data_IF_817352833524
#
_entry.id   IF_817352833524
#
_cell.length_a   1.000
_cell.length_b   1.000
_cell.length_c   1.000
_cell.angle_alpha   90.00
_cell.angle_beta   90.00
_cell.angle_gamma   90.00
#
_symmetry.space_group_name_H-M   'P 1'
#
loop_
_entity.id
_entity.type
_entity.pdbx_description
1 polymer ?
#
# COMPACT_ATOMS: atom_id res chain seq x y z
N UNK A 1 -4.28 -38.84 11.98
CA UNK A 1 -4.79 -37.87 11.67
C UNK A 1 -4.86 -36.47 12.56
N UNK A 2 -4.12 -35.95 12.03
CA UNK A 2 -4.22 -34.20 12.81
C UNK A 2 -5.83 -33.74 12.73
N UNK A 3 -6.75 -33.95 14.24
CA UNK A 3 -7.79 -32.96 13.76
C UNK A 3 -7.74 -32.19 13.61
N UNK A 4 -8.21 -31.13 12.63
CA UNK A 4 -7.95 -30.05 11.86
C UNK A 4 -8.85 -29.22 12.78
N UNK A 5 -8.58 -28.19 13.61
CA UNK A 5 -9.45 -27.68 14.60
C UNK A 5 -10.41 -26.93 13.63
N UNK A 6 -11.65 -26.77 13.54
CA UNK A 6 -12.80 -26.79 12.71
C UNK A 6 -12.64 -24.94 13.67
N UNK A 7 -13.09 -24.44 13.28
CA UNK A 7 -12.96 -22.74 13.20
C UNK A 7 -15.06 -22.35 13.92
N UNK A 8 -15.25 -23.43 13.72
CA UNK A 8 -16.89 -23.34 14.33
C UNK A 8 -17.63 -22.83 13.04
N UNK A 9 -17.20 -22.40 12.19
CA UNK A 9 -17.98 -21.72 11.06
C UNK A 9 -18.26 -22.55 9.91
N UNK A 10 -18.56 -22.59 9.06
CA UNK A 10 -19.33 -23.22 7.59
C UNK A 10 -17.98 -22.67 6.50
N UNK A 11 -17.80 -23.32 6.01
CA UNK A 11 -16.53 -23.85 5.13
C UNK A 11 -16.64 -22.31 4.33
N UNK A 12 -17.57 -22.10 3.80
CA UNK A 12 -17.88 -20.66 3.13
C UNK A 12 -17.70 -19.45 3.83
N UNK A 13 -17.85 -19.54 4.76
CA UNK A 13 -18.08 -17.91 5.66
C UNK A 13 -16.19 -18.23 6.51
N UNK A 14 -15.52 -19.34 6.40
CA UNK A 14 -14.04 -19.43 7.05
C UNK A 14 -13.38 -18.98 5.80
N UNK A 15 -13.95 -19.19 4.08
CA UNK A 15 -13.51 -18.48 2.89
C UNK A 15 -13.20 -17.03 2.93
N UNK A 16 -14.51 -16.49 3.46
CA UNK A 16 -14.43 -15.10 3.57
C UNK A 16 -13.63 -14.59 4.73
N UNK A 17 -14.05 -14.92 5.71
CA UNK A 17 -13.26 -14.50 6.89
C UNK A 17 -11.26 -14.94 6.61
N UNK A 18 -10.63 -16.18 6.04
CA UNK A 18 -9.71 -16.26 5.68
C UNK A 18 -9.13 -14.92 4.38
N UNK A 19 -10.52 -14.54 3.39
CA UNK A 19 -9.88 -13.70 2.58
C UNK A 19 -9.58 -12.10 3.22
N UNK A 20 -10.55 -11.84 4.46
CA UNK A 20 -10.31 -10.94 5.08
C UNK A 20 -8.97 -10.68 6.23
N UNK A 21 -8.56 -11.90 6.59
CA UNK A 21 -7.03 -11.89 7.40
C UNK A 21 -6.05 -11.52 6.64
N UNK A 22 -6.38 -11.59 4.77
CA UNK A 22 -5.35 -12.13 4.09
C UNK A 22 -5.45 -10.40 3.23
N UNK A 23 -6.42 -9.55 3.41
CA UNK A 23 -6.62 -8.56 2.96
C UNK A 23 -6.25 -7.53 4.01
N UNK A 24 -6.12 -7.60 5.50
CA UNK A 24 -6.07 -7.02 6.68
C UNK A 24 -4.02 -6.65 6.43
N UNK A 25 -3.70 -8.05 6.81
CA UNK A 25 -2.14 -7.86 6.18
C UNK A 25 -1.63 -7.77 5.13
N UNK A 26 -2.20 -7.91 3.87
CA UNK A 26 -1.68 -6.64 2.71
C UNK A 26 -2.01 -5.30 2.51
N UNK A 27 -3.03 -5.18 3.21
CA UNK A 27 -2.90 -3.42 3.78
C UNK A 27 -1.84 -3.02 4.65
N UNK A 28 -1.38 -3.67 5.62
CA UNK A 28 -0.75 -3.48 6.33
C UNK A 28 1.17 -3.41 5.78
N UNK A 29 0.92 -4.20 4.56
CA UNK A 29 2.57 -4.19 3.50
C UNK A 29 1.87 -2.95 2.78
N UNK A 30 0.94 -2.56 2.55
CA UNK A 30 1.13 -1.52 1.98
C UNK A 30 1.00 0.31 2.53
N UNK A 31 0.77 -0.03 3.84
CA UNK A 31 0.87 1.20 4.93
C UNK A 31 2.38 1.21 5.49
N UNK A 32 2.69 0.06 5.52
CA UNK A 32 4.44 0.15 5.05
C UNK A 32 5.42 0.44 5.04
N UNK A 33 4.80 -0.06 3.68
CA UNK A 33 5.75 0.43 2.26
C UNK A 33 5.29 2.25 1.83
N UNK A 34 4.33 2.89 1.73
CA UNK A 34 4.49 3.99 2.27
C UNK A 34 4.89 4.82 2.84
N UNK A 35 4.83 4.33 3.93
CA UNK A 35 5.83 4.85 5.34
C UNK A 35 7.43 4.99 5.15
N UNK A 36 7.95 3.66 4.57
CA UNK A 36 9.40 3.94 4.23
C UNK A 36 9.63 5.13 2.91
N UNK A 37 8.30 4.61 2.14
CA UNK A 37 8.80 6.03 0.89
C UNK A 37 8.87 7.39 1.35
N UNK A 38 7.97 7.79 2.38
CA UNK A 38 7.69 9.22 3.20
C UNK A 38 9.01 9.54 3.97
N UNK A 39 9.85 8.32 4.45
CA UNK A 39 10.92 8.07 5.09
C UNK A 39 12.32 8.19 4.57
N UNK A 40 11.95 7.80 3.00
CA UNK A 40 13.48 7.74 2.32
C UNK A 40 13.69 8.44 1.12
N UNK A 41 12.82 7.82 -0.29
CA UNK A 41 12.76 8.58 -1.14
C UNK A 41 12.33 9.83 -1.36
N UNK A 42 11.26 10.20 -0.66
CA UNK A 42 10.16 11.54 -0.24
C UNK A 42 10.48 11.94 0.87
N UNK A 43 10.97 12.14 1.76
CA UNK A 43 10.98 12.44 2.91
C UNK A 43 10.82 14.35 3.10
N UNK A 44 11.46 15.13 2.58
CA UNK A 44 11.55 16.02 1.64
C UNK A 44 11.96 17.13 2.94
N UNK A 45 12.91 16.93 3.79
CA UNK A 45 13.61 17.57 4.99
C UNK A 45 15.35 16.82 4.88
N UNK A 46 15.81 18.12 4.73
CA UNK A 46 17.29 17.51 4.93
C UNK A 46 17.43 16.69 6.29
N UNK A 47 18.01 15.23 5.90
CA UNK A 47 18.09 13.90 6.11
C UNK A 47 20.01 13.92 6.56
N UNK A 48 20.67 15.11 7.36
CA UNK A 48 22.01 14.69 7.51
C UNK A 48 22.48 14.62 8.51
N UNK A 49 21.32 14.04 9.69
CA UNK A 49 22.29 13.27 11.17
C UNK A 49 20.93 12.48 11.68
N UNK A 50 21.86 10.87 12.67
CA UNK A 50 20.71 10.00 13.11
C UNK A 50 19.29 10.53 13.78
N UNK A 51 19.51 11.33 14.67
CA UNK A 51 18.33 12.21 15.07
C UNK A 51 17.54 12.63 14.02
N UNK A 52 17.70 13.77 13.54
CA UNK A 52 16.83 13.80 12.10
C UNK A 52 15.88 12.69 11.46
N UNK A 53 16.61 11.67 11.05
CA UNK A 53 16.07 10.32 10.60
C UNK A 53 14.98 9.48 11.61
N UNK A 54 15.19 9.64 12.83
CA UNK A 54 14.48 9.14 14.27
C UNK A 54 13.61 9.90 14.22
N UNK A 55 13.67 11.28 14.03
CA UNK A 55 12.08 11.83 14.41
C UNK A 55 10.99 11.87 12.79
N UNK A 56 11.91 11.36 11.59
CA UNK A 56 10.59 11.16 10.75
C UNK A 56 10.39 10.11 11.17
N UNK A 57 11.16 8.73 11.25
CA UNK A 57 10.76 7.36 11.90
C UNK A 57 9.55 7.23 12.65
N UNK A 58 9.62 8.13 13.80
CA UNK A 58 8.42 8.52 14.82
C UNK A 58 7.88 8.95 14.70
N UNK A 59 7.56 10.08 13.55
CA UNK A 59 6.57 10.57 12.85
C UNK A 59 5.30 9.72 12.23
N UNK A 60 5.97 8.74 11.45
CA UNK A 60 5.48 8.45 10.20
C UNK A 60 5.21 6.71 10.61
N UNK A 61 5.56 6.34 12.30
CA UNK A 61 5.34 5.46 13.05
C UNK A 61 3.71 5.59 13.90
N UNK A 62 3.36 6.41 13.89
CA UNK A 62 2.23 7.25 14.54
C UNK A 62 1.17 7.47 13.95
N UNK A 63 1.86 7.50 12.70
CA UNK A 63 0.57 8.34 11.28
C UNK A 63 -0.42 7.58 10.93
N UNK A 64 -1.75 8.20 10.73
CA UNK A 64 -2.84 7.42 10.18
C UNK A 64 -2.35 7.34 8.81
N UNK A 65 -3.41 6.37 7.98
CA UNK A 65 -2.80 6.26 6.70
C UNK A 65 -3.29 7.68 5.65
N UNK A 66 -4.70 7.83 6.35
CA UNK A 66 -4.96 9.55 5.71
C UNK A 66 -3.79 10.64 5.98
N UNK A 67 -2.88 10.44 6.64
CA UNK A 67 -2.14 11.35 7.16
C UNK A 67 -0.66 11.19 6.14
N UNK A 68 -0.72 10.11 6.48
CA UNK A 68 0.43 9.78 5.01
C UNK A 68 0.09 10.15 3.71
N UNK A 69 -0.92 9.76 3.49
CA UNK A 69 -1.39 10.18 1.98
C UNK A 69 -1.47 11.93 2.06
N UNK A 70 -2.16 12.04 2.44
CA UNK A 70 -1.46 14.11 3.09
C UNK A 70 -0.34 14.43 2.84
N UNK A 71 0.60 13.85 3.22
CA UNK A 71 2.05 14.29 3.18
C UNK A 71 2.71 13.44 2.00
N UNK A 72 2.00 12.72 1.10
CA UNK A 72 2.58 12.50 -0.08
C UNK A 72 1.92 13.12 -0.88
N UNK A 73 1.11 13.69 -0.88
CA UNK A 73 0.10 14.09 -2.00
C UNK A 73 0.50 16.06 -1.76
N UNK A 74 1.15 16.52 -0.79
CA UNK A 74 2.29 17.31 -0.39
C UNK A 74 3.29 17.44 -1.10
N UNK A 75 3.99 16.28 -1.36
CA UNK A 75 5.50 15.95 -1.89
C UNK A 75 5.18 15.53 -2.82
N UNK A 76 4.19 14.95 -3.86
CA UNK A 76 4.35 14.65 -5.18
C UNK A 76 3.03 15.23 -6.21
N UNK A 77 3.19 14.81 -7.74
CA UNK A 77 2.18 15.18 -8.41
C UNK A 77 1.83 13.81 -8.83
N UNK A 78 0.55 13.19 -8.58
CA UNK A 78 0.18 11.64 -8.81
C UNK A 78 -0.72 12.46 -10.13
N UNK A 79 -0.46 10.66 -11.01
CA UNK A 79 -1.08 11.04 -12.19
C UNK A 79 -2.96 10.43 -11.42
N UNK A 80 -3.85 11.44 -12.28
CA UNK A 80 -5.45 11.13 -11.45
C UNK A 80 -6.05 9.96 -12.13
N UNK A 81 -5.72 8.55 -12.61
CA UNK A 81 -5.85 7.40 -12.40
C UNK A 81 -5.29 6.42 -11.26
N UNK A 82 -3.92 7.44 -10.85
CA UNK A 82 -3.54 6.81 -9.84
C UNK A 82 -3.86 7.30 -8.42
N UNK A 83 -4.57 8.75 -8.45
CA UNK A 83 -4.67 9.34 -7.28
C UNK A 83 -5.80 8.59 -6.65
N UNK A 84 -7.14 8.42 -8.09
CA UNK A 84 -8.01 7.11 -7.72
C UNK A 84 -7.63 5.95 -7.12
N UNK A 85 -7.47 5.45 -7.46
CA UNK A 85 -6.70 4.15 -7.06
C UNK A 85 -6.24 4.31 -5.61
N UNK A 86 -5.52 5.22 -5.23
CA UNK A 86 -5.44 5.55 -4.24
C UNK A 86 -6.08 6.09 -2.83
N UNK A 87 -6.88 6.90 -3.46
CA UNK A 87 -8.28 7.02 -2.47
C UNK A 87 -9.47 6.06 -2.39
N UNK A 88 -9.73 5.07 -3.52
CA UNK A 88 -10.28 3.95 -3.27
C UNK A 88 -9.77 3.18 -2.49
N UNK A 89 -8.27 2.80 -2.50
CA UNK A 89 -7.72 1.96 -1.47
C UNK A 89 -7.93 2.69 0.46
N UNK A 90 -7.61 3.94 0.19
CA UNK A 90 -7.79 4.36 1.85
C UNK A 90 -9.18 4.64 1.98
N UNK A 91 -10.46 4.65 1.23
CA UNK A 91 -11.68 4.43 1.59
C UNK A 91 -11.79 2.96 1.95
N UNK A 92 -11.80 1.81 1.12
CA UNK A 92 -11.65 0.89 1.31
C UNK A 92 -11.01 0.40 2.30
N UNK A 93 -9.78 0.75 3.12
CA UNK A 93 -9.03 0.05 4.44
C UNK A 93 -10.35 0.86 5.50
N UNK A 94 -10.25 2.16 5.22
CA UNK A 94 -11.71 2.71 6.39
C UNK A 94 -12.57 1.72 6.53
N UNK A 95 -13.06 1.31 5.39
CA UNK A 95 -14.67 0.18 5.78
C UNK A 95 -14.05 -0.84 6.83
N UNK A 96 -12.85 -1.61 6.15
CA UNK A 96 -11.98 -2.53 6.45
C UNK A 96 -12.14 -2.75 8.01
N UNK A 97 -11.68 -1.01 9.11
CA UNK A 97 -10.75 -1.11 9.88
C UNK A 97 -11.99 -0.36 10.85
N UNK A 98 -13.48 0.11 10.35
CA UNK A 98 -13.76 0.64 11.19
C UNK A 98 -15.55 0.79 10.81
N UNK A 99 -16.07 0.53 9.46
CA UNK A 99 -17.26 0.48 9.26
C UNK A 99 -18.18 -0.75 8.76
N UNK A 100 -17.32 -2.14 8.50
CA UNK A 100 -17.64 -2.84 8.29
C UNK A 100 -19.36 -3.30 7.97
N UNK A 101 -19.85 -3.33 9.06
CA UNK A 101 -21.29 -3.33 9.57
C UNK A 101 -22.04 -2.29 8.95
N UNK A 102 -21.72 -1.03 8.80
CA UNK A 102 -22.56 0.02 8.03
C UNK A 102 -22.96 0.40 6.74
N UNK A 103 -22.05 -1.15 5.73
CA UNK A 103 -22.06 -0.65 4.38
C UNK A 103 -23.67 -0.80 3.63
N UNK A 104 -24.21 -0.23 3.35
CA UNK A 104 -25.77 -0.29 2.37
C UNK A 104 -25.57 -1.31 1.72
N UNK A 105 -26.57 -2.35 2.04
CA UNK A 105 -26.79 -3.75 1.08
C UNK A 105 -25.93 -4.61 1.99
N UNK A 106 -24.74 -4.20 2.85
CA UNK A 106 -24.57 -5.07 4.04
C UNK A 106 -23.50 -6.07 3.32
N UNK A 107 -22.32 -6.15 4.16
CA UNK A 107 -21.34 -7.42 4.19
C UNK A 107 -21.85 -8.01 5.14
N UNK A 108 -21.99 -9.25 5.08
CA UNK A 108 -22.72 -10.50 6.27
C UNK A 108 -21.89 -12.25 5.85
N UNK A 109 -21.74 -12.63 6.89
CA UNK A 109 -21.41 -13.83 6.78
C UNK A 109 -22.67 -14.80 6.65
N UNK A 110 -23.85 -14.28 7.02
CA UNK A 110 -25.05 -15.45 7.21
C UNK A 110 -25.41 -15.62 6.29
N UNK A 111 -25.94 -14.40 4.77
CA UNK A 111 -26.56 -14.27 3.67
C UNK A 111 -25.20 -14.90 2.49
N UNK A 112 -25.65 -15.65 1.48
CA UNK A 112 -24.83 -16.15 0.27
C UNK A 112 -24.76 -14.49 -0.25
N UNK A 113 -25.61 -13.59 -0.38
CA UNK A 113 -25.73 -12.34 -1.09
C UNK A 113 -24.41 -11.74 0.16
N UNK A 114 -24.63 -11.43 0.97
CA UNK A 114 -23.60 -10.84 2.13
C UNK A 114 -22.27 -11.27 1.95
N UNK A 115 -22.06 -12.48 1.73
CA UNK A 115 -20.51 -12.94 1.46
C UNK A 115 -20.40 -13.12 0.20
N UNK A 116 -20.65 -12.95 -0.54
CA UNK A 116 -20.26 -12.35 -2.55
C UNK A 116 -20.08 -11.29 -2.43
N UNK A 117 -20.59 -9.99 -2.02
CA UNK A 117 -20.50 -8.82 -1.95
C UNK A 117 -19.12 -8.92 -1.02
N UNK A 118 -18.92 -9.21 0.36
CA UNK A 118 -18.02 -8.88 1.30
C UNK A 118 -16.35 -9.40 0.28
N UNK A 119 -16.71 -10.61 0.08
CA UNK A 119 -15.53 -11.40 -0.88
C UNK A 119 -14.92 -10.62 -2.23
N UNK A 120 -16.02 -9.96 -2.59
CA UNK A 120 -15.87 -9.04 -4.22
C UNK A 120 -14.94 -7.83 -3.73
N UNK A 121 -15.73 -7.33 -2.27
CA UNK A 121 -14.89 -6.28 -1.97
C UNK A 121 -13.40 -6.18 -1.01
N UNK A 122 -13.28 -7.28 -0.92
CA UNK A 122 -12.13 -7.48 -0.29
C UNK A 122 -10.69 -8.05 -0.99
N UNK A 123 -11.49 -8.98 -2.30
CA UNK A 123 -10.12 -8.73 -3.72
C UNK A 123 -10.52 -7.69 -4.46
N UNK A 124 -11.35 -6.49 -4.66
CA UNK A 124 -11.11 -5.14 -5.08
C UNK A 124 -9.83 -4.15 -4.42
N UNK A 125 -9.91 -4.44 -2.99
CA UNK A 125 -9.52 -3.79 -1.89
C UNK A 125 -7.90 -4.11 -2.23
N UNK A 126 -7.49 -5.98 -2.14
CA UNK A 126 -6.04 -6.37 -2.57
C UNK A 126 -5.49 -5.91 -3.73
N UNK A 127 -6.70 -5.71 -4.38
CA UNK A 127 -6.19 -5.21 -6.28
C UNK A 127 -5.83 -3.88 -6.51
N UNK A 128 -6.38 -3.01 -5.69
CA UNK A 128 -5.93 -1.90 -4.87
C UNK A 128 -4.37 -1.48 -4.56
N UNK A 129 -4.44 -2.58 -3.26
CA UNK A 129 -3.15 -2.25 -2.63
C UNK A 129 -1.75 -2.63 -3.40
N UNK A 130 -2.18 -3.55 -4.12
CA UNK A 130 -1.20 -4.33 -5.01
C UNK A 130 -0.88 -3.40 -6.46
N UNK A 131 -1.41 -2.46 -6.40
CA UNK A 131 -1.47 -1.54 -7.47
C UNK A 131 -0.60 -0.42 -6.87
N UNK A 132 -1.20 0.30 -5.51
CA UNK A 132 -0.70 1.23 -4.96
C UNK A 132 0.89 0.52 -4.75
N UNK A 133 1.14 -0.69 -3.90
CA UNK A 133 2.88 -0.92 -3.50
C UNK A 133 3.39 -1.05 -4.56
N UNK A 134 3.22 -1.65 -6.26
CA UNK A 134 3.77 -1.55 -6.97
C UNK A 134 4.31 -0.36 -7.49
N UNK A 135 3.47 0.91 -7.41
CA UNK A 135 4.17 2.17 -7.50
C UNK A 135 4.86 2.41 -6.80
N UNK A 136 4.40 2.27 -5.45
CA UNK A 136 6.00 2.96 -4.07
C UNK A 136 7.22 1.92 -4.19
N UNK A 137 6.74 0.21 -4.51
CA UNK A 137 7.96 0.15 -4.77
C UNK A 137 9.08 0.31 -5.97
N UNK A 138 8.20 0.71 -7.19
CA UNK A 138 8.89 1.10 -8.07
C UNK A 138 9.94 2.84 -7.57
N UNK A 139 9.38 3.52 -6.91
CA UNK A 139 10.06 4.50 -5.95
C UNK A 139 11.17 4.40 -5.18
N UNK A 140 11.04 3.11 -4.55
CA UNK A 140 11.95 2.93 -3.50
C UNK A 140 13.00 1.98 -4.45
N UNK A 141 12.75 1.50 -5.44
CA UNK A 141 13.96 0.94 -5.90
C UNK A 141 14.70 1.88 -6.85
N UNK A 142 14.01 2.56 -7.41
CA UNK A 142 14.65 3.79 -7.94
C UNK A 142 15.63 5.09 -7.64
N UNK A 143 15.00 5.52 -5.99
CA UNK A 143 16.47 5.56 -5.12
C UNK A 143 16.82 5.21 -4.53
N UNK A 144 16.50 4.04 -4.50
CA UNK A 144 17.88 3.40 -3.85
C UNK A 144 18.73 3.06 -4.56
N UNK A 145 18.80 2.55 -6.14
CA UNK A 145 19.45 2.58 -7.45
C UNK A 145 20.24 4.09 -7.64
N UNK A 146 19.83 5.28 -7.38
CA UNK A 146 20.41 6.33 -7.00
C UNK A 146 21.48 6.57 -6.15
N UNK A 147 21.04 5.99 -4.99
CA UNK A 147 22.03 6.10 -3.76
C UNK A 147 22.75 4.90 -3.82
N UNK A 148 22.79 4.46 -4.90
CA UNK A 148 24.01 2.97 -5.16
C UNK A 148 23.87 2.11 -3.94
N UNK A 149 22.49 2.08 -3.23
CA UNK A 149 22.12 0.95 -2.13
C UNK A 149 21.75 -0.60 -3.29
N UNK A 150 22.55 -1.55 -2.91
CA UNK A 150 22.29 -2.72 -3.46
C UNK A 150 20.87 -3.41 -2.65
N UNK A 151 19.89 -3.27 -2.91
CA UNK A 151 18.89 -3.83 -2.45
C UNK A 151 19.12 -5.21 -2.63
N UNK A 152 19.03 -6.64 -1.69
CA UNK A 152 19.12 -7.83 -2.10
C UNK A 152 18.14 -8.33 -2.33
N UNK A 153 18.47 -8.85 -3.46
CA UNK A 153 17.03 -8.99 -4.47
C UNK A 153 16.51 -10.34 -4.02
N UNK A 154 16.62 -10.83 -2.50
CA UNK A 154 16.72 -12.27 -2.54
C UNK A 154 15.61 -13.22 -1.40
N UNK A 155 14.49 -12.35 -1.14
CA UNK A 155 13.82 -13.20 -0.22
C UNK A 155 12.01 -12.73 0.22
N UNK A 156 11.76 -11.74 -0.84
CA UNK A 156 9.98 -11.52 -0.95
C UNK A 156 9.62 -10.96 -1.98
N UNK A 157 9.90 -10.69 -3.12
CA UNK A 157 9.72 -10.45 -4.57
C UNK A 157 9.56 -11.92 -5.69
N UNK A 158 8.30 -12.02 -5.56
CA UNK A 158 7.95 -13.07 -6.89
C UNK A 158 8.60 -12.67 -8.17
N UNK A 159 8.89 -13.46 -8.65
CA UNK A 159 9.84 -13.21 -10.30
C UNK A 159 8.54 -12.39 -11.24
N UNK A 160 7.46 -12.83 -11.14
CA UNK A 160 6.25 -12.03 -11.81
C UNK A 160 5.92 -10.69 -11.14
N UNK A 161 6.12 -10.36 -10.20
CA UNK A 161 6.24 -9.15 -9.41
C UNK A 161 7.78 -8.34 -9.96
N UNK A 162 8.58 -9.05 -10.20
CA UNK A 162 9.72 -8.02 -10.80
C UNK A 162 9.86 -7.55 -12.12
N UNK A 163 9.38 -9.06 -12.69
CA UNK A 163 8.47 -8.82 -14.49
C UNK A 163 7.61 -7.57 -14.24
N UNK A 164 6.83 -7.25 -13.64
CA UNK A 164 5.50 -6.72 -13.71
C UNK A 164 5.94 -5.26 -13.56
N UNK A 165 7.56 -4.93 -12.52
CA UNK A 165 7.59 -3.80 -12.35
C UNK A 165 8.43 -3.37 -13.61
N UNK A 166 9.62 -4.22 -13.93
CA UNK A 166 10.52 -3.89 -14.75
C UNK A 166 9.53 -3.42 -16.48
N UNK A 167 8.48 -4.26 -16.47
CA UNK A 167 7.54 -3.87 -17.64
C UNK A 167 6.24 -2.77 -17.72
N UNK A 168 5.87 -2.51 -16.43
CA UNK A 168 4.49 -1.92 -16.48
C UNK A 168 4.88 0.10 -15.45
N UNK A 169 5.74 -0.60 -14.61
CA UNK A 169 5.78 0.57 -13.13
C UNK A 169 7.09 1.54 -13.50
N UNK A 170 7.94 0.86 -13.76
CA UNK A 170 9.71 1.58 -13.77
C UNK A 170 9.63 2.61 -14.91
N UNK A 171 8.88 1.98 -16.42
CA UNK A 171 9.15 2.84 -17.85
C UNK A 171 7.85 4.08 -17.47
N UNK A 172 7.09 3.79 -16.62
CA UNK A 172 6.11 4.78 -16.19
C UNK A 172 6.38 6.00 -15.27
N UNK A 173 7.11 5.44 -14.24
CA UNK A 173 6.81 5.98 -12.80
C UNK A 173 6.78 7.47 -12.43
N UNK A 174 7.60 8.04 -13.37
CA UNK A 174 7.58 9.80 -13.43
C UNK A 174 6.75 10.23 -13.81
N UNK A 175 5.71 9.54 -14.76
CA UNK A 175 4.23 9.85 -14.98
C UNK A 175 3.18 9.57 -13.85
N UNK A 176 2.99 8.43 -13.10
CA UNK A 176 2.28 7.97 -12.38
C UNK A 176 2.61 8.58 -10.81
N UNK A 177 4.13 9.14 -10.68
CA UNK A 177 4.17 9.64 -9.08
C UNK A 177 5.61 10.73 -9.77
N UNK A 178 5.09 11.65 -9.83
CA UNK A 178 6.11 12.94 -9.85
C UNK A 178 6.88 13.81 -8.65
N UNK A 179 7.53 13.57 -8.45
CA UNK A 179 8.52 14.67 -7.02
C UNK A 179 7.90 15.69 -7.56
N UNK A 180 7.47 16.73 -6.41
CA UNK A 180 7.14 18.30 -6.14
C UNK A 180 8.72 19.25 -6.01
N UNK A 181 9.52 18.87 -5.74
CA UNK A 181 11.07 19.40 -5.36
C UNK A 181 11.82 18.96 -6.59
N UNK A 182 12.36 20.32 -7.11
CA UNK A 182 12.01 21.54 -7.39
C UNK A 182 12.24 22.24 -8.35
N UNK A 183 11.81 23.18 -9.62
CA UNK A 183 11.95 24.08 -10.33
C UNK A 183 13.66 24.53 -10.53
N UNK A 184 14.30 23.95 -9.26
CA UNK A 184 15.74 24.46 -8.96
C UNK A 184 17.00 23.93 -8.81
N UNK A 185 17.87 22.68 -9.67
CA UNK A 185 18.86 22.29 -9.63
C UNK A 185 19.31 22.25 -11.12
N UNK A 186 18.96 22.99 -11.90
CA UNK A 186 19.17 23.19 -13.27
C UNK A 186 20.00 24.65 -13.03
N UNK A 187 21.20 24.76 -12.67
CA UNK A 187 21.73 25.48 -13.00
C UNK A 187 23.12 26.29 -11.65
N UNK A 188 24.31 25.90 -12.15
CA UNK A 188 25.44 26.32 -11.07
C UNK A 188 26.51 25.41 -10.90
#
# INVERSE_FOLDING_TARGET
>A
MKDEAQSGYKPVQDDVLKTLGLAVIAGQGVEHLLSTCLTFPLHGEPLQTIEQLHILLERHSKATLGQMLKALRKRVDLHPTFDDKLDRYLQNRNVIAHRLHDVPGGYDLHSDEGRNRLKAFLLQYMEDGHTVSMVLLGVLREWASQEGIDIPNQHHLSQRMKDHLDVNVVPNLETLIRSKELGSKSAG
#
